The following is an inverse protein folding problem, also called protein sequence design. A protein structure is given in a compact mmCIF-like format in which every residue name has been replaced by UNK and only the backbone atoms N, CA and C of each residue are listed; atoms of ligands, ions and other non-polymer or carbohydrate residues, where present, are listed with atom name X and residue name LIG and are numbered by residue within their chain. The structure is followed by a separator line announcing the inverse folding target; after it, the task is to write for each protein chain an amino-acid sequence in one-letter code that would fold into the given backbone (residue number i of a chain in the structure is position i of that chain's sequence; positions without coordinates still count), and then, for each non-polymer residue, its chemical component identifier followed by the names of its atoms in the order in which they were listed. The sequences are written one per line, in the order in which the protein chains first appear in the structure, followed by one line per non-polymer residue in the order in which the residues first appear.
data_IF_556230052363
#
_entry.id   IF_556230052363
#
_cell.length_a   1.000
_cell.length_b   1.000
_cell.length_c   1.000
_cell.angle_alpha   90.00
_cell.angle_beta   90.00
_cell.angle_gamma   90.00
#
_symmetry.space_group_name_H-M   'P 1'
#
loop_
_entity.id
_entity.type
_entity.pdbx_description
1 polymer ?
#
# COMPACT_ATOMS: atom_id res chain seq x y z
N UNK A 1 15.15 -11.50 -12.75
CA UNK A 1 15.74 -10.15 -12.25
C UNK A 1 14.55 -9.65 -12.01
N UNK A 2 14.05 -9.67 -10.45
CA UNK A 2 12.87 -9.18 -10.06
C UNK A 2 12.91 -8.21 -10.20
N UNK A 3 12.58 -6.90 -10.94
CA UNK A 3 12.17 -5.73 -10.78
C UNK A 3 11.45 -5.05 -10.27
N UNK A 4 12.04 -4.54 -9.00
CA UNK A 4 11.21 -3.70 -8.12
C UNK A 4 10.15 -2.63 -8.61
N UNK A 5 8.93 -3.15 -8.11
CA UNK A 5 7.68 -2.53 -8.50
C UNK A 5 7.33 -1.41 -7.28
N UNK A 6 6.84 -0.37 -8.23
CA UNK A 6 6.17 0.79 -6.87
C UNK A 6 4.59 0.66 -6.80
N UNK A 7 4.29 0.72 -5.27
CA UNK A 7 2.25 0.46 -6.09
C UNK A 7 1.71 2.07 -5.81
N UNK A 8 0.91 2.46 -6.24
CA UNK A 8 -0.15 3.16 -6.04
C UNK A 8 -1.15 2.40 -5.03
N UNK A 9 -1.61 2.84 -4.14
CA UNK A 9 -2.53 2.65 -3.46
C UNK A 9 -3.76 3.80 -2.66
N UNK A 10 -5.10 3.39 -3.11
CA UNK A 10 -5.78 3.81 -2.70
C UNK A 10 -6.23 3.82 -1.89
N UNK A 11 -6.29 4.47 0.10
CA UNK A 11 -7.04 4.14 0.74
C UNK A 11 -8.28 5.05 0.97
N UNK A 12 -9.22 4.31 0.96
CA UNK A 12 -10.58 6.06 1.68
C UNK A 12 -11.21 5.78 2.91
N UNK A 13 -10.98 6.59 3.53
CA UNK A 13 -11.52 6.66 4.75
C UNK A 13 -12.51 6.52 5.16
N UNK A 14 -13.34 5.29 6.36
CA UNK A 14 -14.22 5.00 6.30
C UNK A 14 -15.12 4.03 5.38
N UNK A 15 -14.26 4.11 4.48
CA UNK A 15 -14.47 2.38 3.86
C UNK A 15 -13.86 1.56 2.87
N UNK A 16 -13.85 0.28 3.38
CA UNK A 16 -13.09 -0.81 3.23
C UNK A 16 -12.83 -1.32 1.64
N UNK A 17 -12.51 0.34 0.64
CA UNK A 17 -11.77 0.27 -0.45
C UNK A 17 -10.77 0.73 -0.70
N UNK A 18 -9.87 -0.83 -1.08
CA UNK A 18 -8.43 -0.63 -1.57
C UNK A 18 -8.51 -0.97 -2.79
N UNK A 19 -7.77 0.20 -3.44
CA UNK A 19 -7.23 -0.41 -4.92
C UNK A 19 -5.70 0.12 -4.76
N UNK A 20 -5.04 -0.97 -6.15
CA UNK A 20 -3.70 -0.83 -5.97
C UNK A 20 -3.30 -1.02 -7.51
N UNK A 21 -2.43 -0.05 -8.01
CA UNK A 21 -2.11 0.05 -9.05
C UNK A 21 -0.39 -0.62 -9.20
N UNK A 22 -0.02 -1.45 -9.83
CA UNK A 22 1.60 -1.87 -9.71
C UNK A 22 1.95 -0.52 -10.82
N UNK A 23 3.31 -0.32 -10.64
CA UNK A 23 3.93 0.85 -11.16
C UNK A 23 4.91 0.43 -11.64
N UNK A 24 6.14 0.69 -12.71
CA UNK A 24 7.73 0.33 -12.28
C UNK A 24 8.54 1.49 -12.02
N UNK A 25 9.42 1.63 -11.16
CA UNK A 25 10.40 2.56 -10.80
C UNK A 25 10.54 3.83 -11.67
N UNK A 26 10.25 3.54 -13.07
CA UNK A 26 10.68 4.84 -13.79
C UNK A 26 9.12 5.62 -13.83
N UNK A 27 7.77 4.71 -14.06
CA UNK A 27 6.69 4.96 -14.05
C UNK A 27 5.95 5.98 -12.88
N UNK A 28 6.88 5.16 -11.22
CA UNK A 28 6.40 5.49 -10.57
C UNK A 28 6.93 7.21 -10.58
N UNK A 29 8.47 7.57 -10.95
CA UNK A 29 9.03 8.72 -11.04
C UNK A 29 8.85 9.84 -11.98
N UNK A 30 7.84 9.28 -12.70
CA UNK A 30 7.28 10.07 -14.07
C UNK A 30 5.82 10.32 -13.28
N UNK A 31 5.45 9.81 -12.90
CA UNK A 31 4.17 10.20 -12.10
C UNK A 31 4.20 11.03 -10.71
N UNK A 32 5.34 11.22 -10.00
CA UNK A 32 5.82 12.44 -9.25
C UNK A 32 6.11 13.34 -9.56
N UNK A 33 6.80 13.05 -11.17
CA UNK A 33 6.89 14.47 -11.67
C UNK A 33 5.98 15.59 -12.47
N UNK A 34 4.78 14.94 -12.37
CA UNK A 34 3.48 15.25 -13.07
C UNK A 34 3.41 14.40 -14.52
N UNK A 35 4.01 13.75 -14.66
CA UNK A 35 4.75 13.65 -16.23
C UNK A 35 2.73 11.88 -16.21
N UNK A 36 2.70 11.76 -17.78
CA UNK A 36 1.34 11.43 -17.59
C UNK A 36 2.53 9.64 -17.83
N UNK A 37 1.44 8.75 -17.39
CA UNK A 37 1.47 7.69 -17.15
C UNK A 37 0.62 6.86 -17.66
N UNK A 38 0.64 5.84 -18.78
CA UNK A 38 -0.17 4.71 -19.24
C UNK A 38 -0.40 3.28 -18.39
N UNK A 39 -1.31 2.92 -17.79
CA UNK A 39 -1.17 1.59 -17.24
C UNK A 39 -1.35 0.63 -18.48
N UNK A 40 -0.55 -0.39 -18.03
CA UNK A 40 -0.36 -1.65 -18.90
C UNK A 40 -1.58 -2.18 -18.31
N UNK A 41 -2.78 -2.24 -19.02
CA UNK A 41 -4.16 -2.84 -19.03
C UNK A 41 -3.92 -4.30 -17.68
N UNK A 42 -4.80 -3.74 -16.65
CA UNK A 42 -5.43 -4.77 -15.72
C UNK A 42 -7.10 -4.33 -16.02
N UNK A 43 -7.98 -5.53 -16.16
CA UNK A 43 -9.11 -5.17 -16.49
C UNK A 43 -9.60 -4.85 -15.60
N UNK A 44 -10.55 -3.83 -14.97
CA UNK A 44 -11.06 -3.50 -13.37
C UNK A 44 -12.10 -4.67 -13.25
N UNK A 45 -12.52 -5.08 -12.07
CA UNK A 45 -13.13 -5.70 -11.66
C UNK A 45 -14.73 -4.75 -11.57
N UNK A 46 -15.19 -4.84 -12.07
CA UNK A 46 -16.70 -4.74 -12.13
C UNK A 46 -17.03 -3.48 -10.69
N UNK A 47 -17.44 -2.39 -10.57
CA UNK A 47 -17.33 -1.34 -9.34
C UNK A 47 -15.97 -0.99 -9.01
N UNK A 48 -15.30 -1.32 -9.20
CA UNK A 48 -13.34 -1.22 -8.71
C UNK A 48 -13.23 0.49 -9.36
N UNK A 49 -12.51 1.36 -8.93
CA UNK A 49 -11.96 2.43 -9.16
C UNK A 49 -10.55 2.27 -10.38
N UNK A 50 -11.03 2.31 -11.46
CA UNK A 50 -10.08 2.11 -12.53
C UNK A 50 -8.46 2.67 -12.18
N UNK A 51 -7.81 1.80 -12.91
CA UNK A 51 -5.99 2.70 -12.68
C UNK A 51 -5.74 4.10 -13.21
N UNK A 52 -6.60 3.99 -14.25
CA UNK A 52 -6.46 5.50 -15.05
C UNK A 52 -7.00 6.68 -14.06
N UNK A 53 -8.15 6.14 -13.86
CA UNK A 53 -8.88 7.21 -12.23
C UNK A 53 -8.15 7.64 -11.16
N UNK A 54 -7.66 6.20 -10.58
CA UNK A 54 -6.09 6.50 -9.48
C UNK A 54 -5.17 6.83 -9.93
N UNK A 55 -4.81 7.66 -11.23
CA UNK A 55 -3.26 7.99 -11.54
C UNK A 55 -4.02 9.28 -12.09
N UNK A 56 -4.91 9.39 -12.44
CA UNK A 56 -5.89 11.01 -12.11
C UNK A 56 -6.07 11.63 -11.04
N UNK A 57 -6.14 11.30 -9.89
CA UNK A 57 -6.67 11.78 -8.80
C UNK A 57 -5.51 11.76 -8.40
N UNK A 58 -4.07 11.01 -8.28
CA UNK A 58 -2.91 11.09 -7.98
C UNK A 58 -2.17 12.38 -8.64
N UNK A 59 -2.30 12.55 -9.50
CA UNK A 59 -2.07 13.48 -10.46
C UNK A 59 -2.64 15.17 -10.14
N UNK A 60 -3.58 15.16 -10.00
CA UNK A 60 -4.65 16.27 -9.54
C UNK A 60 -4.24 16.46 -8.15
N UNK A 61 -4.11 15.50 -7.23
CA UNK A 61 -3.41 16.04 -5.98
C UNK A 61 -2.30 16.42 -5.85
N UNK A 62 -1.14 15.82 -6.58
CA UNK A 62 -0.11 17.00 -6.86
C UNK A 62 -0.07 18.28 -7.76
N UNK A 63 -1.17 18.24 -8.23
CA UNK A 63 -1.23 19.72 -8.88
C UNK A 63 -1.53 20.68 -7.69
N UNK A 64 -2.16 20.30 -7.11
CA UNK A 64 -2.70 20.96 -5.75
C UNK A 64 -1.87 21.54 -4.33
N UNK A 65 -0.27 20.68 -4.41
CA UNK A 65 0.21 21.62 -3.87
C UNK A 65 0.57 20.27 -2.63
N UNK A 66 -0.17 19.23 -2.85
CA UNK A 66 0.12 17.97 -2.05
C UNK A 66 2.02 18.05 -1.84
N UNK A 67 2.27 17.84 -0.55
CA UNK A 67 3.71 17.18 -0.25
C UNK A 67 3.95 15.52 0.44
N UNK A 68 4.61 15.14 0.22
CA UNK A 68 5.05 13.71 1.32
C UNK A 68 4.85 14.23 2.45
N UNK A 69 4.74 13.56 3.30
CA UNK A 69 5.01 13.35 5.17
C UNK A 69 5.33 12.34 5.34
N UNK A 70 5.53 11.11 5.17
CA UNK A 70 6.13 9.72 5.59
C UNK A 70 6.17 8.80 3.89
N UNK A 71 7.04 8.23 4.16
CA UNK A 71 7.36 7.17 3.52
C UNK A 71 7.14 5.63 3.92
N UNK A 72 7.05 4.80 3.14
CA UNK A 72 7.05 3.48 3.47
C UNK A 72 8.05 2.79 2.47
N UNK A 73 8.81 1.58 2.98
CA UNK A 73 9.40 0.16 2.12
C UNK A 73 8.92 -0.86 2.95
N UNK A 74 8.92 -1.38 1.80
CA UNK A 74 8.80 -3.51 2.33
C UNK A 74 9.37 -4.24 1.62
N UNK A 75 9.38 -5.36 1.59
CA UNK A 75 10.15 -6.43 0.82
C UNK A 75 8.78 -7.15 0.67
N UNK A 76 8.06 -6.84 -0.34
CA UNK A 76 6.69 -7.57 -0.58
C UNK A 76 6.61 -9.06 -1.28
N UNK A 77 6.26 -10.38 -1.04
CA UNK A 77 5.84 -11.43 -1.41
C UNK A 77 4.80 -11.33 -1.95
N UNK A 78 3.86 -11.54 -3.29
CA UNK A 78 2.61 -11.63 -3.55
C UNK A 78 2.24 -13.51 -4.37
N UNK A 79 0.82 -13.82 -3.85
CA UNK A 79 0.75 -15.11 -3.82
C UNK A 79 -0.79 -14.53 -4.34
N UNK A 80 -0.91 -15.44 -5.81
CA UNK A 80 -2.03 -15.17 -6.15
C UNK A 80 -2.46 -16.47 -7.18
N UNK A 81 -3.24 -17.05 -7.24
CA UNK A 81 -3.91 -18.48 -7.80
C UNK A 81 -4.68 -17.45 -9.21
N UNK A 82 -4.53 -17.42 -10.68
CA UNK A 82 -4.88 -16.95 -12.21
C UNK A 82 -6.37 -18.05 -12.04
N UNK A 83 -6.64 -19.03 -11.72
CA UNK A 83 -8.04 -20.04 -11.08
C UNK A 83 -8.72 -19.03 -10.18
N UNK A 84 -8.28 -18.58 -9.23
CA UNK A 84 -9.19 -18.05 -7.94
C UNK A 84 -9.31 -16.61 -7.95
N UNK A 85 -10.33 -16.23 -7.04
CA UNK A 85 -10.09 -15.04 -6.76
C UNK A 85 -9.53 -14.36 -5.48
N UNK A 86 -8.76 -15.68 -4.85
CA UNK A 86 -7.62 -15.31 -3.74
C UNK A 86 -6.44 -14.76 -4.25
N UNK A 87 -5.90 -13.32 -3.42
CA UNK A 87 -5.02 -13.04 -3.58
C UNK A 87 -4.35 -12.89 -1.98
N UNK A 88 -3.18 -12.77 -2.00
CA UNK A 88 -2.45 -12.62 -0.80
C UNK A 88 -0.92 -11.91 -0.92
N UNK A 89 -0.80 -11.02 -0.29
CA UNK A 89 0.19 -10.37 -0.06
C UNK A 89 1.19 -10.16 1.29
N UNK A 90 2.09 -10.55 1.46
CA UNK A 90 2.97 -10.74 3.06
C UNK A 90 3.78 -9.46 2.30
N UNK A 91 4.00 -8.41 3.60
CA UNK A 91 5.32 -6.92 3.23
C UNK A 91 5.83 -7.27 4.72
N UNK A 92 7.43 -7.80 4.31
CA UNK A 92 8.39 -8.24 5.21
C UNK A 92 9.36 -6.59 5.75
N UNK A 93 10.04 -6.59 6.23
CA UNK A 93 11.18 -6.28 6.31
C UNK A 93 11.17 -4.48 6.56
N UNK A 94 9.66 -4.05 7.06
CA UNK A 94 8.70 -2.77 6.51
C UNK A 94 9.33 -1.58 7.61
N UNK A 95 10.27 -0.59 6.41
CA UNK A 95 10.97 0.31 7.11
C UNK A 95 10.28 1.73 6.55
N UNK A 96 9.30 2.72 7.82
CA UNK A 96 8.98 3.62 7.77
C UNK A 96 9.63 5.23 8.15
N UNK A 97 9.63 6.30 7.61
CA UNK A 97 10.23 7.30 7.72
C UNK A 97 9.88 8.75 6.92
N UNK A 98 10.16 10.00 8.51
CA UNK A 98 9.62 11.01 7.45
C UNK A 98 10.36 11.54 6.30
N UNK A 99 9.41 12.08 5.90
CA UNK A 99 10.16 12.66 4.52
C UNK A 99 9.17 14.41 4.09
N UNK A 100 10.33 14.91 3.45
CA UNK A 100 9.26 16.58 2.88
C UNK A 100 9.27 16.81 1.42
N UNK A 101 9.79 16.00 0.74
CA UNK A 101 10.00 15.96 -0.60
C UNK A 101 10.02 14.85 -1.47
N UNK A 102 9.58 14.90 -2.59
CA UNK A 102 9.56 13.46 -3.06
C UNK A 102 10.62 13.40 -3.89
N UNK A 103 11.01 11.92 -3.51
CA UNK A 103 12.45 11.00 -4.35
C UNK A 103 13.36 11.69 -2.70
N UNK A 104 13.60 12.19 -1.97
CA UNK A 104 14.01 12.48 -0.91
C UNK A 104 14.37 10.79 -0.27
N UNK A 105 15.91 10.81 0.13
CA UNK A 105 16.29 9.89 1.29
C UNK A 105 16.20 10.12 2.39
N UNK A 106 15.31 9.26 3.39
CA UNK A 106 15.20 9.98 4.72
C UNK A 106 16.23 9.98 5.48
N UNK A 107 16.58 11.00 6.52
CA UNK A 107 17.70 10.87 7.69
C UNK A 107 17.75 9.70 8.49
N UNK A 108 16.36 9.44 8.90
CA UNK A 108 16.21 8.36 10.27
C UNK A 108 15.41 7.24 9.60
N UNK A 109 15.17 6.00 9.74
CA UNK A 109 13.83 5.12 9.44
C UNK A 109 13.99 4.50 10.59
N UNK A 110 12.38 3.64 10.75
CA UNK A 110 12.09 2.84 11.67
C UNK A 110 11.59 1.61 11.09
N UNK A 111 11.30 0.68 11.72
CA UNK A 111 11.22 -0.45 11.72
C UNK A 111 9.87 -0.77 12.17
N UNK A 112 8.92 -1.81 11.38
CA UNK A 112 7.64 -1.72 12.67
C UNK A 112 8.13 -3.01 12.54
N UNK A 113 7.80 -3.89 13.74
CA UNK A 113 8.29 -4.85 14.26
C UNK A 113 7.64 -6.20 14.26
N UNK A 114 6.57 -5.92 13.03
CA UNK A 114 5.66 -6.89 12.43
C UNK A 114 5.52 -7.04 11.21
N UNK A 115 5.54 -8.03 10.23
CA UNK A 115 5.16 -8.22 9.03
C UNK A 115 3.59 -8.45 9.22
N UNK A 116 3.30 -7.81 7.88
CA UNK A 116 1.69 -7.40 7.43
C UNK A 116 1.31 -8.72 6.84
N UNK A 117 0.40 -9.48 6.83
CA UNK A 117 -0.37 -10.12 5.77
C UNK A 117 -1.59 -9.70 5.48
N UNK A 118 -1.70 -10.00 4.24
CA UNK A 118 -2.88 -9.05 3.65
C UNK A 118 -3.58 -10.08 2.61
N UNK A 119 -4.74 -10.56 2.92
CA UNK A 119 -5.47 -11.69 2.30
C UNK A 119 -7.21 -11.08 1.29
N UNK A 120 -7.01 -11.01 0.33
CA UNK A 120 -7.82 -10.66 -0.19
C UNK A 120 -8.67 -11.94 -0.93
N UNK A 121 -10.44 -12.27 -0.43
CA UNK A 121 -10.89 -13.30 -0.81
C UNK A 121 -12.30 -13.04 -1.10
N UNK A 122 -13.03 -13.70 -2.05
CA UNK A 122 -14.96 -13.82 -2.42
C UNK A 122 -15.26 -14.08 -1.09
N UNK A 123 -16.01 -12.88 -0.73
CA UNK A 123 -16.71 -13.30 0.72
C UNK A 123 -17.40 -14.21 0.89
N UNK A 124 -18.24 -15.04 0.12
CA UNK A 124 -19.06 -16.30 -0.20
C UNK A 124 -19.02 -17.58 -0.01
N UNK A 125 -17.33 -17.67 -0.03
CA UNK A 125 -16.82 -19.10 0.08
C UNK A 125 -15.24 -19.22 0.08
N UNK A 126 -14.52 -18.48 1.39
CA UNK A 126 -13.53 -18.52 1.57
C UNK A 126 -13.03 -20.27 1.87
N UNK A 127 -11.89 -20.22 1.31
CA UNK A 127 -11.13 -21.56 1.16
C UNK A 127 -10.79 -21.80 2.71
N UNK A 128 -10.87 -23.39 2.89
CA UNK A 128 -10.98 -23.52 4.30
C UNK A 128 -9.79 -23.54 5.29
N UNK A 129 -9.00 -23.83 4.47
CA UNK A 129 -7.43 -23.78 4.81
C UNK A 129 -7.21 -22.27 5.61
N UNK A 130 -7.78 -21.28 5.21
CA UNK A 130 -7.49 -19.67 5.34
C UNK A 130 -7.93 -19.73 6.77
N UNK A 131 -8.95 -20.48 7.06
CA UNK A 131 -9.10 -20.69 8.84
C UNK A 131 -8.31 -20.72 9.92
N UNK A 132 -7.68 -21.85 9.07
CA UNK A 132 -6.35 -22.27 9.87
C UNK A 132 -5.03 -20.80 10.00
N UNK A 133 -4.94 -20.23 9.32
CA UNK A 133 -4.45 -18.78 9.01
C UNK A 133 -4.82 -18.04 10.50
N UNK A 134 -6.28 -17.47 10.16
CA UNK A 134 -6.96 -16.87 11.48
C UNK A 134 -6.87 -17.55 12.95
N UNK A 135 -7.43 -18.46 12.64
CA UNK A 135 -7.21 -19.02 14.31
C UNK A 135 -5.39 -19.77 15.00
N UNK A 136 -4.99 -19.42 14.06
CA UNK A 136 -2.90 -19.29 14.27
C UNK A 136 -2.91 -18.14 15.50
N UNK A 137 -1.99 -18.74 16.01
CA UNK A 137 -1.81 -17.63 17.70
C UNK A 137 -0.58 -17.00 17.07
N UNK A 138 0.20 -17.03 16.32
CA UNK A 138 0.87 -16.00 15.70
C UNK A 138 0.79 -15.35 14.55
N UNK A 139 -0.64 -14.87 14.28
CA UNK A 139 -1.75 -13.97 13.82
C UNK A 139 -2.51 -13.15 14.42
N UNK A 140 -1.95 -11.68 14.28
CA UNK A 140 -3.01 -11.03 15.11
C UNK A 140 -3.67 -10.10 14.10
N UNK A 141 -5.19 -10.51 14.01
CA UNK A 141 -6.31 -9.73 13.19
C UNK A 141 -5.98 -8.33 13.26
N UNK A 142 -5.45 -7.33 12.67
CA UNK A 142 -5.93 -6.01 12.59
C UNK A 142 -6.93 -5.21 11.15
N UNK A 143 -7.70 -5.49 11.89
CA UNK A 143 -9.39 -4.54 10.75
C UNK A 143 -8.83 -3.30 10.35
N UNK A 144 -8.73 -2.88 9.30
CA UNK A 144 -8.63 -1.73 8.33
C UNK A 144 -7.04 -1.18 8.52
N UNK A 145 -6.17 -2.00 9.55
CA UNK A 145 -4.65 -1.30 9.21
C UNK A 145 -4.43 -0.62 7.51
N UNK A 146 -3.53 0.02 7.94
CA UNK A 146 -3.51 0.76 6.56
C UNK A 146 -1.47 1.39 6.74
N UNK A 147 -0.65 0.87 6.48
CA UNK A 147 0.63 0.78 6.21
C UNK A 147 0.80 2.60 6.03
N UNK A 148 0.37 3.18 5.16
CA UNK A 148 0.28 4.35 5.36
C UNK A 148 -0.22 5.09 6.20
N UNK A 149 -1.12 5.20 6.35
CA UNK A 149 -1.55 5.85 8.02
C UNK A 149 -1.01 5.88 9.46
N UNK A 150 -0.74 4.60 9.27
CA UNK A 150 0.53 3.89 10.49
C UNK A 150 1.63 4.88 10.13
N UNK A 151 2.67 4.76 8.88
CA UNK A 151 3.16 5.25 8.72
C UNK A 151 3.62 6.83 8.95
N UNK A 152 2.22 8.17 8.49
CA UNK A 152 2.10 9.33 8.83
C UNK A 152 1.50 9.54 10.57
N UNK A 153 1.18 8.29 10.77
CA UNK A 153 0.81 8.45 12.36
C UNK A 153 1.78 8.41 12.91
N UNK A 154 2.54 7.30 13.23
CA UNK A 154 4.26 7.72 13.49
C UNK A 154 5.38 8.53 13.37
N UNK A 155 4.82 8.70 12.60
CA UNK A 155 6.19 10.33 11.91
C UNK A 155 5.40 11.23 12.51
N UNK A 156 4.20 11.98 12.50
CA UNK A 156 3.63 12.71 13.05
C UNK A 156 3.92 12.82 14.50
N UNK A 157 3.81 11.73 15.01
CA UNK A 157 3.77 11.84 16.62
C UNK A 157 5.12 11.59 17.01
N UNK A 158 6.23 11.23 16.61
CA UNK A 158 7.88 11.33 16.71
C UNK A 158 8.23 12.63 16.66
N UNK A 159 7.51 13.54 16.00
CA UNK A 159 7.77 15.03 15.77
C UNK A 159 6.93 16.12 16.49
N UNK A 160 6.17 15.45 17.46
CA UNK A 160 5.45 16.01 18.42
C UNK A 160 5.49 15.68 20.22
N UNK A 161 6.00 14.93 19.58
CA UNK A 161 6.96 14.29 21.35
C UNK A 161 5.64 13.65 22.66
N UNK A 162 4.82 13.28 21.54
CA UNK A 162 3.65 12.88 22.29
C UNK A 162 3.88 11.03 21.86
N UNK A 163 3.32 10.51 22.94
CA UNK A 163 3.00 8.87 23.05
C UNK A 163 2.12 8.59 22.22
N UNK A 164 2.54 7.19 21.42
CA UNK A 164 1.45 6.47 20.85
C UNK A 164 0.17 5.99 21.37
N UNK A 165 -1.15 5.81 21.05
CA UNK A 165 -2.22 5.35 21.28
C UNK A 165 -2.08 4.21 21.07
#
# INVERSE_FOLDING_TARGET
EGGASVQLVRTAIGTMSMAEVQLSRTEASALVKGQYVTTRSATPASGSVTPEAMLGEFRGAMANGLHPVAQSSSRRSTFADAASPLAATLDEDIKMAAVKEWGATPKLTDHLPYNVLQISCAPDNPPKWLRGIYDSPDVAQAQGFSLALHAIAHCCLKNSEQPLP
#
